data_IF_073542947852
#
_entry.id   IF_073542947852
#
_cell.length_a   1.000
_cell.length_b   1.000
_cell.length_c   1.000
_cell.angle_alpha   90.00
_cell.angle_beta   90.00
_cell.angle_gamma   90.00
#
_symmetry.space_group_name_H-M   'P 1'
#
loop_
_entity.id
_entity.type
_entity.pdbx_description
1 polymer ?
#
# COMPACT_ATOMS: atom_id res chain seq x y z
N UNK A 1 14.20 7.89 25.86
CA UNK A 1 12.93 8.49 25.25
C UNK A 1 12.70 8.34 24.02
N UNK A 2 12.14 7.82 23.32
CA UNK A 2 12.19 7.08 21.60
C UNK A 2 10.72 8.02 21.34
N UNK A 3 11.49 9.09 20.25
CA UNK A 3 10.79 9.87 19.56
C UNK A 3 10.47 9.87 18.02
N UNK A 4 8.88 9.32 18.09
CA UNK A 4 8.56 9.41 16.81
C UNK A 4 7.51 10.42 16.01
N UNK A 5 7.53 10.55 15.09
CA UNK A 5 7.15 11.76 14.10
C UNK A 5 6.33 11.09 13.41
N UNK A 6 4.35 11.21 13.83
CA UNK A 6 3.22 11.01 12.46
C UNK A 6 3.07 11.69 11.74
N UNK A 7 3.23 11.52 10.82
CA UNK A 7 2.92 12.31 9.05
C UNK A 7 1.61 12.39 8.46
N UNK A 8 0.21 12.90 8.88
CA UNK A 8 -1.25 12.24 9.25
C UNK A 8 -1.58 13.33 8.46
N UNK A 9 -2.70 12.96 7.47
CA UNK A 9 -4.02 13.60 6.73
C UNK A 9 -4.76 14.45 7.69
N UNK A 10 -4.69 14.95 8.75
CA UNK A 10 -6.06 15.57 10.05
C UNK A 10 -7.13 15.97 9.23
N UNK A 11 -7.06 16.76 7.94
CA UNK A 11 -7.52 17.72 7.24
C UNK A 11 -7.71 17.64 5.42
N UNK A 12 -8.53 18.48 4.99
CA UNK A 12 -8.51 17.89 3.76
C UNK A 12 -9.02 16.60 3.53
N UNK A 13 -9.32 16.53 2.27
CA UNK A 13 -9.98 14.81 1.48
C UNK A 13 -10.04 14.05 2.27
N UNK A 14 -8.67 13.39 2.81
CA UNK A 14 -7.89 12.52 3.21
C UNK A 14 -8.46 12.35 4.58
N UNK A 15 -8.58 13.15 5.34
CA UNK A 15 -8.82 13.57 7.12
C UNK A 15 -9.07 12.28 7.45
N UNK A 16 -10.21 11.56 7.20
CA UNK A 16 -11.03 10.49 7.96
C UNK A 16 -10.07 9.37 8.15
N UNK A 17 -9.44 8.96 6.89
CA UNK A 17 -8.06 7.96 7.53
C UNK A 17 -7.00 8.73 7.89
N UNK A 18 -6.45 9.66 8.54
CA UNK A 18 -5.69 10.13 9.39
C UNK A 18 -6.21 10.36 10.43
N UNK A 19 -7.51 10.48 11.00
CA UNK A 19 -7.96 10.41 12.15
C UNK A 19 -8.32 9.36 12.54
N UNK A 20 -8.71 8.24 11.88
CA UNK A 20 -9.12 6.75 12.30
C UNK A 20 -7.52 6.18 12.46
N UNK A 21 -6.50 6.07 11.28
CA UNK A 21 -5.16 6.26 12.08
C UNK A 21 -4.79 6.43 13.48
N UNK A 22 -5.02 8.37 13.75
CA UNK A 22 -4.23 8.62 15.08
C UNK A 22 -5.28 7.81 16.11
N UNK A 23 -6.39 7.56 15.55
CA UNK A 23 -6.99 7.51 16.75
C UNK A 23 -7.17 5.45 17.63
N UNK A 24 -6.72 4.47 15.89
CA UNK A 24 -6.47 3.61 16.70
C UNK A 24 -4.90 3.79 16.95
N UNK A 25 -3.52 4.69 16.96
CA UNK A 25 -2.63 4.75 17.50
C UNK A 25 -2.76 5.03 19.01
N UNK A 26 -3.73 6.08 19.23
CA UNK A 26 -3.85 6.92 20.29
C UNK A 26 -4.24 5.60 21.70
N UNK A 27 -5.34 4.18 20.98
CA UNK A 27 -5.51 3.09 21.76
C UNK A 27 -4.95 2.12 22.01
N UNK A 28 -4.22 1.97 20.77
CA UNK A 28 -2.92 0.75 21.59
C UNK A 28 -2.05 1.53 22.04
N UNK A 29 -1.50 2.68 22.20
CA UNK A 29 -0.35 3.21 23.05
C UNK A 29 -1.01 3.39 24.54
N UNK A 30 -2.30 3.44 24.86
CA UNK A 30 -3.08 3.49 26.28
C UNK A 30 -2.73 2.21 26.50
N UNK A 31 -3.00 0.91 25.96
CA UNK A 31 -2.70 -0.43 26.48
C UNK A 31 -1.48 -0.90 26.50
N UNK A 32 -0.33 0.00 26.20
CA UNK A 32 0.64 -0.85 26.99
C UNK A 32 0.65 -0.26 28.18
N UNK A 33 1.12 -1.56 28.96
CA UNK A 33 1.17 -1.21 30.75
C UNK A 33 2.79 -0.45 30.31
N UNK A 34 3.01 0.02 31.54
CA UNK A 34 3.90 1.41 31.57
C UNK A 34 5.46 0.60 31.52
N UNK A 35 5.70 0.53 30.33
CA UNK A 35 6.99 -0.24 29.96
C UNK A 35 8.01 1.14 30.17
N UNK A 36 9.14 0.75 30.52
CA UNK A 36 10.31 1.62 30.78
C UNK A 36 10.45 2.68 29.85
N UNK A 37 10.42 2.17 28.64
CA UNK A 37 10.65 3.40 27.30
C UNK A 37 9.09 4.16 26.88
N UNK A 38 9.58 5.40 27.11
CA UNK A 38 8.54 6.52 27.31
C UNK A 38 8.51 6.80 25.70
N UNK A 39 7.27 6.49 24.74
CA UNK A 39 7.25 6.61 23.21
C UNK A 39 6.98 8.88 23.51
N UNK A 40 7.59 9.66 22.78
CA UNK A 40 7.23 10.97 22.70
C UNK A 40 6.94 11.37 21.19
N UNK A 41 5.74 11.91 20.97
CA UNK A 41 5.05 11.97 19.53
C UNK A 41 5.01 12.74 18.90
N UNK A 42 5.46 13.86 18.06
CA UNK A 42 5.34 15.10 17.72
C UNK A 42 4.38 14.56 16.28
N UNK A 43 3.06 14.88 16.08
CA UNK A 43 2.19 14.93 15.33
C UNK A 43 1.55 16.14 14.34
N UNK A 44 1.64 15.73 13.10
CA UNK A 44 1.85 16.94 12.11
C UNK A 44 0.74 16.23 10.82
N UNK A 45 0.07 17.66 10.26
CA UNK A 45 -0.93 17.76 9.58
C UNK A 45 -0.22 17.83 8.65
N UNK A 46 -0.74 17.01 7.29
CA UNK A 46 -0.33 16.86 5.96
C UNK A 46 -1.51 18.12 5.33
N UNK A 47 -2.94 17.89 5.55
CA UNK A 47 -3.83 18.74 4.98
C UNK A 47 -4.47 17.88 3.55
N UNK A 48 -3.96 16.68 3.75
CA UNK A 48 -3.75 15.63 2.19
C UNK A 48 -3.24 16.69 1.06
N UNK A 49 -2.36 17.02 1.67
CA UNK A 49 -1.41 17.61 0.24
C UNK A 49 0.30 17.08 0.28
N UNK A 50 0.51 16.65 -1.01
CA UNK A 50 2.05 15.93 -1.13
C UNK A 50 3.00 17.49 -0.86
N UNK A 51 2.91 18.28 -1.20
CA UNK A 51 3.65 19.12 -1.21
C UNK A 51 4.47 19.53 0.21
N UNK A 52 2.98 19.75 1.03
CA UNK A 52 2.84 19.74 2.67
C UNK A 52 4.04 18.54 3.44
N UNK A 53 3.02 17.47 2.74
CA UNK A 53 3.67 15.99 3.99
C UNK A 53 5.38 16.08 3.19
N UNK A 54 5.89 16.60 2.23
CA UNK A 54 7.22 16.79 1.99
C UNK A 54 7.98 17.88 2.84
N UNK A 55 7.50 18.77 2.83
CA UNK A 55 7.85 20.20 4.19
C UNK A 55 7.65 19.85 5.30
N UNK A 56 7.32 18.73 5.63
CA UNK A 56 6.84 18.27 7.18
C UNK A 56 7.87 17.00 7.27
N UNK A 57 7.75 16.35 6.43
CA UNK A 57 9.30 15.19 7.04
C UNK A 57 10.59 16.04 6.85
N UNK A 58 10.89 16.41 5.76
CA UNK A 58 12.09 17.34 5.70
C UNK A 58 12.54 17.99 7.21
N UNK A 59 11.71 18.89 7.54
CA UNK A 59 11.71 19.69 9.00
C UNK A 59 11.92 18.66 10.19
N UNK A 60 10.76 17.16 9.97
CA UNK A 60 11.23 16.40 11.20
C UNK A 60 12.87 15.54 11.16
N UNK A 61 12.84 15.74 9.57
CA UNK A 61 14.63 14.96 9.52
C UNK A 61 15.31 15.44 10.22
N UNK A 62 15.29 17.15 10.32
CA UNK A 62 16.68 17.75 11.04
C UNK A 62 16.61 17.89 12.56
N UNK A 63 15.37 17.21 13.07
CA UNK A 63 15.45 16.80 14.79
C UNK A 63 16.33 15.89 15.02
N UNK A 64 17.32 16.14 15.93
CA UNK A 64 18.75 14.98 15.42
C UNK A 64 17.81 13.92 16.76
N UNK A 65 17.10 14.26 17.71
CA UNK A 65 16.11 12.63 18.59
C UNK A 65 15.54 12.46 17.80
N UNK A 66 14.91 12.33 16.66
CA UNK A 66 13.52 11.99 16.23
C UNK A 66 14.15 10.50 15.82
N UNK A 67 13.73 9.43 16.26
CA UNK A 67 13.69 7.97 15.99
C UNK A 67 13.63 7.02 15.04
N UNK A 68 12.06 7.24 14.22
CA UNK A 68 11.55 7.32 13.24
C UNK A 68 10.35 8.17 12.48
N UNK A 69 9.79 8.02 11.15
CA UNK A 69 8.58 8.58 11.20
C UNK A 69 7.77 7.59 10.70
N UNK A 70 6.37 8.07 10.69
CA UNK A 70 5.53 6.54 10.78
C UNK A 70 4.33 7.83 9.65
N UNK A 71 4.04 7.53 8.35
CA UNK A 71 3.56 7.87 7.43
C UNK A 71 2.26 7.10 6.41
N UNK A 72 0.99 7.43 7.39
CA UNK A 72 0.34 6.30 6.31
C UNK A 72 -0.62 7.26 5.79
N UNK A 73 0.31 7.11 4.09
CA UNK A 73 -0.35 8.26 2.91
C UNK A 73 0.15 7.11 2.25
N UNK A 74 -0.72 7.86 1.11
CA UNK A 74 -0.98 6.79 0.12
C UNK A 74 0.42 6.88 -0.63
N UNK A 75 0.22 6.02 -1.93
CA UNK A 75 1.46 5.57 -2.83
C UNK A 75 2.22 6.30 -3.27
N UNK A 76 1.44 7.27 -4.03
CA UNK A 76 1.64 8.79 -4.45
C UNK A 76 2.34 9.71 -3.31
N UNK A 77 1.81 10.28 -2.35
CA UNK A 77 2.34 10.62 -1.46
C UNK A 77 3.46 10.40 -0.88
N UNK A 78 3.37 9.26 -0.01
CA UNK A 78 4.82 8.03 0.36
C UNK A 78 5.77 8.40 -0.89
N UNK A 79 5.52 8.42 -2.12
CA UNK A 79 6.74 8.16 -2.96
C UNK A 79 7.64 9.38 -2.53
N UNK A 80 6.61 10.50 -2.89
CA UNK A 80 7.43 11.91 -2.51
C UNK A 80 7.87 12.36 -1.14
N UNK A 81 7.16 11.63 -0.57
CA UNK A 81 8.44 11.59 1.10
C UNK A 81 8.94 11.29 0.92
N UNK A 82 9.46 9.38 0.50
CA UNK A 82 10.74 8.75 0.57
C UNK A 82 11.75 9.55 -0.44
N UNK A 83 11.26 9.91 -1.06
CA UNK A 83 12.40 10.84 -2.21
C UNK A 83 12.51 11.77 -1.57
N UNK A 84 12.48 12.42 -0.47
CA UNK A 84 12.93 13.76 -0.29
C UNK A 84 13.71 13.94 0.81
N UNK A 85 14.20 12.28 1.20
CA UNK A 85 14.79 12.19 2.44
C UNK A 85 15.98 11.85 2.01
N UNK A 86 16.40 11.84 0.45
CA UNK A 86 18.00 11.56 0.46
C UNK A 86 18.69 10.72 1.18
N UNK A 87 19.79 10.98 1.47
CA UNK A 87 21.25 10.46 2.25
C UNK A 87 20.59 10.20 3.51
N UNK A 88 19.36 10.52 4.46
CA UNK A 88 18.86 10.53 5.85
C UNK A 88 18.86 9.06 5.89
N UNK A 89 19.21 8.67 7.26
CA UNK A 89 19.21 7.28 8.01
C UNK A 89 18.07 6.90 8.75
N UNK A 90 16.89 7.85 8.62
CA UNK A 90 15.66 7.95 9.94
C UNK A 90 14.56 6.92 9.44
N UNK A 91 14.15 6.25 9.96
CA UNK A 91 13.69 4.53 9.40
C UNK A 91 11.63 5.16 9.33
N UNK A 92 11.31 4.65 8.14
CA UNK A 92 9.85 5.38 7.34
C UNK A 92 9.02 4.33 7.50
N UNK A 93 8.31 4.32 8.14
CA UNK A 93 7.07 3.29 8.53
C UNK A 93 6.08 3.79 7.61
N UNK A 94 5.38 3.10 6.46
CA UNK A 94 4.77 3.52 5.26
C UNK A 94 3.44 2.22 6.14
N UNK A 95 2.43 2.88 6.51
CA UNK A 95 1.37 2.00 7.11
C UNK A 95 -0.02 1.27 5.88
N UNK A 96 0.04 2.31 4.62
CA UNK A 96 -1.02 2.47 3.81
C UNK A 96 -0.61 1.95 2.63
N UNK A 97 0.84 2.07 2.36
CA UNK A 97 1.45 2.40 1.16
C UNK A 97 1.77 0.78 0.58
N UNK A 98 1.30 0.43 -0.81
CA UNK A 98 0.88 -1.08 -1.00
C UNK A 98 2.23 -1.45 -2.40
N UNK A 99 2.48 -0.33 -3.34
CA UNK A 99 3.40 -0.52 -3.87
C UNK A 99 5.40 -0.71 -3.29
N UNK A 100 5.23 -1.63 -4.14
CA UNK A 100 6.81 -2.67 -3.80
C UNK A 100 8.28 -1.27 -4.16
N UNK A 101 7.95 -0.96 -5.00
CA UNK A 101 9.22 -0.16 -5.35
C UNK A 101 10.04 0.97 -4.54
N UNK A 102 8.77 1.16 -3.49
CA UNK A 102 8.75 2.25 -2.11
C UNK A 102 10.68 2.10 -1.71
N UNK A 103 10.54 0.69 -1.23
CA UNK A 103 11.40 0.15 -0.22
C UNK A 103 13.23 0.71 -0.85
N UNK A 104 12.96 0.48 -2.32
CA UNK A 104 14.21 0.61 -3.49
C UNK A 104 14.34 1.86 -3.28
N UNK A 105 13.19 2.84 -3.25
CA UNK A 105 13.76 4.33 -3.42
C UNK A 105 14.14 5.08 -2.60
N UNK A 106 13.93 4.51 -1.33
CA UNK A 106 14.36 4.93 0.49
C UNK A 106 14.98 3.91 1.26
N UNK A 107 16.16 3.24 1.43
CA UNK A 107 16.42 1.86 2.21
C UNK A 107 15.71 1.84 3.26
N UNK A 108 15.80 2.74 4.29
CA UNK A 108 15.41 2.50 5.53
C UNK A 108 13.41 3.00 5.54
N UNK A 109 12.76 2.47 4.03
CA UNK A 109 11.43 2.35 4.19
C UNK A 109 10.80 1.01 4.33
N UNK A 110 9.66 0.99 5.25
CA UNK A 110 9.33 -0.15 5.80
C UNK A 110 7.67 -0.46 6.05
N UNK A 111 7.28 -0.86 4.50
CA UNK A 111 6.03 -1.21 4.37
C UNK A 111 5.30 -2.37 5.56
N UNK A 112 3.81 -1.99 5.85
CA UNK A 112 3.39 -2.78 7.46
C UNK A 112 2.10 -3.36 6.32
N UNK A 113 1.39 -3.00 5.53
CA UNK A 113 0.60 -3.78 4.24
C UNK A 113 1.55 -4.45 3.64
N UNK A 114 0.13 -5.25 3.23
CA UNK A 114 0.42 -6.52 1.90
C UNK A 114 0.50 -5.29 0.43
N UNK A 115 1.54 -6.00 -0.02
CA UNK A 115 1.79 -5.01 -1.54
C UNK A 115 1.06 -5.50 -2.77
N UNK A 116 -0.25 -4.92 -3.62
CA UNK A 116 -0.79 -5.74 -4.29
C UNK A 116 -0.01 -6.63 -5.15
N UNK A 117 1.09 -6.90 -5.34
CA UNK A 117 1.72 -7.82 -6.12
C UNK A 117 1.67 -9.04 -5.18
N UNK A 118 2.33 -9.32 -4.14
CA UNK A 118 1.95 -10.06 -3.01
C UNK A 118 0.68 -10.66 -2.88
N UNK A 119 -0.31 -9.63 -2.84
CA UNK A 119 -1.98 -10.14 -2.41
C UNK A 119 -1.98 -11.02 -4.03
N UNK A 120 -1.69 -10.69 -4.95
CA UNK A 120 -1.62 -11.28 -6.81
C UNK A 120 -1.22 -12.77 -6.37
N UNK A 121 0.05 -12.63 -5.64
CA UNK A 121 0.69 -14.00 -5.68
C UNK A 121 0.33 -14.94 -4.80
N UNK A 122 -0.37 -14.81 -3.86
CA UNK A 122 -1.15 -15.74 -2.45
C UNK A 122 -2.49 -16.05 -3.78
N UNK A 123 -3.27 -14.94 -4.10
CA UNK A 123 -4.62 -15.05 -4.65
C UNK A 123 -4.00 -16.78 -5.74
N UNK A 124 -3.09 -16.10 -6.69
CA UNK A 124 -2.70 -17.29 -7.66
C UNK A 124 -2.14 -18.30 -6.75
N UNK A 125 -1.33 -18.66 -5.71
CA UNK A 125 -1.18 -19.78 -5.06
C UNK A 125 -2.25 -20.22 -4.72
N UNK A 126 -3.10 -19.75 -4.09
CA UNK A 126 -4.36 -20.54 -3.92
C UNK A 126 -5.32 -21.24 -4.58
N UNK A 127 -5.36 -20.51 -6.01
CA UNK A 127 -6.04 -20.98 -7.05
C UNK A 127 -5.63 -21.93 -7.18
N UNK A 128 -4.24 -22.39 -7.54
CA UNK A 128 -3.54 -23.14 -8.56
C UNK A 128 -3.30 -24.30 -7.52
N UNK A 129 -2.43 -23.94 -6.27
CA UNK A 129 -2.39 -25.16 -5.13
C UNK A 129 -3.09 -25.63 -4.10
N UNK A 130 -4.14 -24.97 -4.04
CA UNK A 130 -5.18 -25.16 -3.33
C UNK A 130 -6.38 -25.52 -3.82
N UNK A 131 -7.13 -24.81 -5.19
CA UNK A 131 -8.11 -25.18 -5.47
C UNK A 131 -7.66 -26.14 -6.86
N UNK A 132 -6.32 -26.27 -7.00
CA UNK A 132 -5.80 -27.34 -8.12
C UNK A 132 -6.62 -26.89 -9.19
N UNK A 133 -6.42 -25.39 -9.58
CA UNK A 133 -6.93 -25.22 -11.18
C UNK A 133 -5.89 -24.78 -11.46
N UNK A 134 -5.87 -25.09 -13.44
CA UNK A 134 -4.78 -25.32 -14.39
C UNK A 134 -5.15 -24.35 -15.61
N UNK A 135 -6.27 -23.79 -15.53
CA UNK A 135 -6.94 -22.84 -16.49
C UNK A 135 -7.91 -21.94 -15.75
N UNK A 136 -7.15 -20.31 -16.00
CA UNK A 136 -8.10 -18.85 -15.34
C UNK A 136 -8.39 -18.15 -15.94
N UNK A 137 -9.18 -17.47 -15.57
CA UNK A 137 -9.73 -16.27 -16.33
C UNK A 137 -9.21 -14.72 -15.49
N UNK A 138 -9.14 -13.80 -16.20
CA UNK A 138 -8.96 -12.27 -15.51
C UNK A 138 -9.82 -11.29 -15.88
N UNK A 139 -10.35 -10.75 -14.38
CA UNK A 139 -11.56 -9.69 -15.00
C UNK A 139 -11.03 -8.85 -14.16
N UNK A 140 -10.22 -7.51 -14.48
CA UNK A 140 -9.44 -6.14 -13.62
C UNK A 140 -9.99 -5.42 -13.92
N UNK A 141 -9.72 -3.85 -13.03
CA UNK A 141 -9.85 -2.89 -13.36
C UNK A 141 -8.96 -2.10 -14.64
N UNK A 142 -9.01 -1.48 -15.64
CA UNK A 142 -8.32 -0.86 -16.30
C UNK A 142 -7.76 0.61 -15.27
N UNK A 143 -6.89 -0.03 -14.42
CA UNK A 143 -5.92 1.31 -14.00
C UNK A 143 -4.62 0.71 -13.27
N UNK A 144 -3.87 0.98 -13.18
CA UNK A 144 -2.65 1.15 -12.47
C UNK A 144 -2.35 -0.24 -11.31
N UNK A 145 -3.71 -0.15 -10.48
CA UNK A 145 -3.70 -1.10 -9.33
C UNK A 145 -4.43 -2.52 -10.05
N UNK A 146 -5.19 -2.59 -10.94
CA UNK A 146 -5.46 -3.62 -11.69
C UNK A 146 -4.39 -4.09 -12.80
N UNK A 147 -3.94 -3.23 -13.36
CA UNK A 147 -2.58 -3.88 -14.17
C UNK A 147 -1.40 -4.47 -13.28
N UNK A 148 -0.57 -3.82 -12.32
CA UNK A 148 -0.51 -4.14 -11.11
C UNK A 148 -0.63 -5.69 -10.79
N UNK A 149 -1.96 -5.65 -10.12
CA UNK A 149 -2.24 -7.28 -9.46
C UNK A 149 -2.53 -8.27 -10.39
N UNK A 150 -2.91 -7.67 -12.02
CA UNK A 150 -2.68 -8.71 -12.90
C UNK A 150 -1.41 -9.50 -13.48
N UNK A 151 -0.63 -8.54 -14.19
CA UNK A 151 0.37 -8.67 -14.36
C UNK A 151 1.25 -9.40 -12.83
N UNK A 152 1.25 -9.64 -12.11
CA UNK A 152 1.69 -10.34 -10.94
C UNK A 152 0.80 -11.29 -10.67
N UNK A 153 -0.19 -11.67 -10.96
CA UNK A 153 -1.05 -12.89 -10.85
C UNK A 153 -0.61 -13.85 -12.33
N UNK A 154 -0.92 -13.15 -12.98
CA UNK A 154 -0.30 -13.99 -14.55
C UNK A 154 0.75 -14.82 -14.41
N UNK A 155 1.77 -13.78 -13.71
CA UNK A 155 3.55 -14.25 -13.65
C UNK A 155 3.32 -15.12 -12.89
N UNK A 156 2.81 -14.86 -11.78
CA UNK A 156 2.64 -16.34 -10.35
C UNK A 156 2.35 -17.67 -10.90
N UNK A 157 0.87 -17.05 -11.89
CA UNK A 157 -0.07 -18.80 -12.35
C UNK A 157 0.94 -19.51 -13.22
N UNK A 158 1.63 -18.43 -14.53
CA UNK A 158 2.77 -19.51 -15.07
C UNK A 158 3.79 -19.92 -14.48
N UNK A 159 4.42 -19.43 -13.68
CA UNK A 159 5.04 -19.81 -12.84
C UNK A 159 4.92 -21.25 -12.24
N UNK A 160 3.30 -21.58 -11.39
CA UNK A 160 3.12 -22.58 -10.89
C UNK A 160 2.64 -23.12 -12.20
N UNK A 161 2.70 -23.54 -13.55
CA UNK A 161 2.33 -24.11 -14.14
C UNK A 161 0.44 -24.11 -14.62
N UNK A 162 0.15 -23.12 -14.47
CA UNK A 162 -1.59 -23.34 -14.84
C UNK A 162 -0.72 -21.95 -16.07
N UNK A 163 -2.60 -21.81 -17.05
CA UNK A 163 -2.50 -21.21 -17.82
C UNK A 163 -3.76 -19.79 -17.27
N UNK A 164 -3.61 -18.62 -18.07
CA UNK A 164 -4.55 -17.42 -18.12
C UNK A 164 -5.29 -17.92 -19.88
N UNK A 165 -6.37 -17.99 -19.87
CA UNK A 165 -7.25 -18.66 -20.94
C UNK A 165 -7.53 -17.32 -21.14
N UNK A 166 -7.92 -15.98 -20.66
CA UNK A 166 -8.46 -14.88 -21.27
C UNK A 166 -8.30 -13.51 -20.04
N UNK A 167 -8.91 -12.26 -20.37
CA UNK A 167 -7.99 -11.43 -19.64
C UNK A 167 -9.42 -10.28 -19.81
N UNK A 168 -9.66 -9.69 -19.38
CA UNK A 168 -10.62 -8.99 -19.54
C UNK A 168 -10.54 -7.70 -18.25
N UNK A 169 -11.24 -6.32 -18.87
CA UNK A 169 -10.86 -4.95 -18.52
C UNK A 169 -11.91 -4.43 -18.42
N UNK A 170 -12.29 -3.50 -17.40
CA UNK A 170 -13.72 -2.96 -17.09
C UNK A 170 -13.28 -1.36 -16.43
N UNK A 171 -13.82 -0.47 -16.94
CA UNK A 171 -13.36 1.24 -16.46
C UNK A 171 -14.43 2.01 -15.65
N UNK A 172 -14.40 2.16 -15.22
CA UNK A 172 -14.81 2.88 -13.18
C UNK A 172 -15.58 2.13 -12.59
N UNK A 173 -17.13 2.35 -12.05
CA UNK A 173 -17.79 1.38 -11.76
C UNK A 173 -18.57 0.74 -12.88
N UNK A 174 -18.03 -0.54 -12.86
CA UNK A 174 -19.25 -1.27 -14.03
C UNK A 174 -20.53 -1.51 -13.74
N UNK A 175 -21.44 -0.75 -14.59
CA UNK A 175 -22.35 -1.09 -14.40
C UNK A 175 -23.33 -2.30 -15.36
N UNK A 176 -22.51 -2.65 -16.26
CA UNK A 176 -22.47 -3.95 -16.86
C UNK A 176 -21.24 -4.32 -17.16
N UNK A 177 -20.88 -5.92 -17.53
CA UNK A 177 -19.83 -6.76 -17.20
C UNK A 177 -20.45 -7.53 -18.65
N UNK A 178 -21.72 -7.61 -18.80
CA UNK A 178 -22.30 -8.98 -19.75
C UNK A 178 -20.94 -9.05 -21.03
N UNK A 179 -20.56 -7.65 -21.40
CA UNK A 179 -19.62 -8.63 -22.88
C UNK A 179 -18.27 -9.37 -22.63
N UNK A 180 -17.84 -8.84 -21.16
CA UNK A 180 -16.83 -9.50 -20.16
C UNK A 180 -16.80 -11.15 -20.09
N UNK A 181 -18.02 -10.70 -19.25
CA UNK A 181 -18.35 -12.33 -19.15
C UNK A 181 -18.84 -13.44 -20.52
N UNK A 182 -19.65 -12.73 -21.22
CA UNK A 182 -19.65 -13.16 -22.86
C UNK A 182 -18.15 -13.78 -23.22
N UNK A 183 -17.54 -12.91 -23.63
CA UNK A 183 -16.18 -13.27 -23.99
C UNK A 183 -15.34 -14.53 -23.16
N UNK A 184 -15.50 -14.88 -21.86
CA UNK A 184 -15.00 -15.80 -20.92
C UNK A 184 -15.42 -16.95 -21.36
N UNK A 185 -17.34 -16.57 -21.65
CA UNK A 185 -18.04 -17.90 -21.76
C UNK A 185 -17.65 -18.50 -23.39
N UNK A 186 -17.56 -17.83 -24.22
CA UNK A 186 -17.41 -18.02 -25.80
C UNK A 186 -15.62 -18.88 -25.24
N UNK A 187 -14.65 -18.50 -24.79
CA UNK A 187 -13.73 -18.64 -24.41
C UNK A 187 -13.60 -20.83 -24.23
N UNK A 188 -14.40 -20.73 -22.66
CA UNK A 188 -14.27 -21.83 -21.94
C UNK A 188 -15.14 -22.64 -22.55
N UNK A 189 -15.84 -22.06 -23.93
CA UNK A 189 -16.69 -23.80 -24.66
C UNK A 189 -16.29 -23.73 -26.16
N UNK A 190 -15.36 -23.19 -26.48
CA UNK A 190 -14.13 -23.68 -27.62
C UNK A 190 -13.07 -24.45 -27.49
#
# INVERSE_FOLDING_TARGET
ILMVGLVLPLSGEQSEYGKAFLEGFAKASRNRKKDKNQISVIIQDTKSNDLQSVKIVKNLNKIKQLSALICPLFDHTSLAVVSSLGDSNIPVLLPNARKENLVQVYRNTFLTSSTIALEAKIAANFAVKKLKLDSLAVLAPADEYGEIQTDSFIKEVDRLGASIVATQWYSGEPKNLRRQFKHFRDVAFN
#
